data_IF_825573722382
#
_entry.id   IF_825573722382
#
_cell.length_a   1.000
_cell.length_b   1.000
_cell.length_c   1.000
_cell.angle_alpha   90.00
_cell.angle_beta   90.00
_cell.angle_gamma   90.00
#
_symmetry.space_group_name_H-M   'P 1'
#
loop_
_entity.id
_entity.type
_entity.pdbx_description
1 polymer ?
#
# COMPACT_ATOMS: atom_id res chain seq x y z
N UNK A 1 -21.92 -31.78 -22.03
CA UNK A 1 -21.45 -30.89 -21.40
C UNK A 1 -20.46 -31.89 -20.87
N UNK A 2 -19.03 -32.06 -20.92
CA UNK A 2 -18.35 -32.86 -20.25
C UNK A 2 -17.52 -32.40 -18.99
N UNK A 3 -17.77 -33.21 -17.74
CA UNK A 3 -16.76 -33.63 -16.52
C UNK A 3 -16.03 -32.99 -16.14
N UNK A 4 -15.15 -33.52 -17.56
CA UNK A 4 -13.89 -32.90 -17.23
C UNK A 4 -13.44 -31.84 -17.25
N UNK A 5 -13.78 -30.55 -18.33
CA UNK A 5 -13.93 -29.39 -18.34
C UNK A 5 -14.62 -28.58 -17.12
N UNK A 6 -15.64 -29.27 -16.64
CA UNK A 6 -15.79 -28.56 -15.57
C UNK A 6 -14.89 -28.67 -13.69
N UNK A 7 -14.50 -29.70 -14.17
CA UNK A 7 -13.05 -30.15 -12.85
C UNK A 7 -12.13 -29.31 -13.23
N UNK A 8 -11.72 -29.15 -14.65
CA UNK A 8 -10.43 -27.93 -15.05
C UNK A 8 -10.96 -26.52 -14.49
N UNK A 9 -12.18 -26.18 -14.89
CA UNK A 9 -13.06 -24.19 -14.96
C UNK A 9 -12.74 -24.63 -12.95
N UNK A 10 -13.10 -25.51 -12.38
CA UNK A 10 -13.10 -25.28 -10.91
C UNK A 10 -11.88 -25.16 -10.26
N UNK A 11 -10.60 -26.00 -10.65
CA UNK A 11 -9.43 -25.78 -10.27
C UNK A 11 -9.04 -24.52 -10.89
N UNK A 12 -8.80 -23.97 -11.90
CA UNK A 12 -8.34 -23.06 -11.89
C UNK A 12 -8.97 -21.38 -11.12
N UNK A 13 -10.40 -21.37 -11.36
CA UNK A 13 -10.89 -20.79 -10.61
C UNK A 13 -10.51 -20.55 -8.83
N UNK A 14 -10.19 -22.02 -8.04
CA UNK A 14 -9.87 -22.00 -7.08
C UNK A 14 -8.34 -21.37 -7.06
N UNK A 15 -7.24 -21.92 -7.68
CA UNK A 15 -6.18 -21.32 -7.65
C UNK A 15 -5.85 -19.89 -7.90
N UNK A 16 -6.92 -19.18 -8.69
CA UNK A 16 -6.76 -17.80 -8.87
C UNK A 16 -7.83 -17.01 -7.58
N UNK A 17 -8.62 -17.87 -7.15
CA UNK A 17 -8.79 -17.07 -5.58
C UNK A 17 -7.92 -17.13 -4.79
N UNK A 18 -7.07 -18.21 -4.58
CA UNK A 18 -6.22 -18.20 -3.81
C UNK A 18 -5.00 -17.56 -3.71
N UNK A 19 -5.09 -17.03 -5.09
CA UNK A 19 -4.49 -15.91 -5.52
C UNK A 19 -4.17 -14.88 -5.13
N UNK A 20 -5.47 -14.14 -5.40
CA UNK A 20 -6.01 -12.95 -5.03
C UNK A 20 -6.44 -12.46 -3.36
N UNK A 21 -6.32 -13.75 -2.58
CA UNK A 21 -6.33 -13.70 -1.08
C UNK A 21 -5.00 -13.72 -0.67
N UNK A 22 -4.12 -14.25 -1.32
CA UNK A 22 -2.58 -13.82 -0.73
C UNK A 22 -2.26 -12.44 -0.93
N UNK A 23 -2.68 -12.00 -2.43
CA UNK A 23 -2.35 -10.64 -2.90
C UNK A 23 -2.88 -9.28 -2.35
N UNK A 24 -4.18 -9.87 -1.57
CA UNK A 24 -4.53 -9.21 -0.34
C UNK A 24 -4.70 -8.96 0.84
N UNK A 25 -3.68 -10.23 1.51
CA UNK A 25 -2.80 -10.06 2.16
C UNK A 25 -1.90 -9.39 2.22
N UNK A 26 -1.50 -9.55 1.41
CA UNK A 26 0.27 -8.98 1.11
C UNK A 26 0.14 -7.18 0.97
N UNK A 27 -1.14 -6.26 -0.01
CA UNK A 27 -1.12 -5.14 0.03
C UNK A 27 -1.89 -4.72 1.23
N UNK A 28 -2.26 -5.77 2.21
CA UNK A 28 -2.50 -4.78 3.74
C UNK A 28 -1.84 -4.24 4.72
N UNK A 29 -0.66 -4.69 4.68
CA UNK A 29 0.67 -4.10 5.57
C UNK A 29 0.84 -2.73 4.42
N UNK A 30 0.96 -3.21 3.51
CA UNK A 30 1.53 -1.24 2.74
C UNK A 30 0.05 -0.46 2.81
N UNK A 31 -1.26 -0.63 2.84
CA UNK A 31 -2.16 0.34 2.86
C UNK A 31 -2.13 0.92 4.14
N UNK A 32 -1.41 -0.12 5.36
CA UNK A 32 -1.56 0.44 6.71
C UNK A 32 -0.12 1.49 6.85
N UNK A 33 0.44 1.02 6.29
CA UNK A 33 1.87 1.95 6.63
C UNK A 33 1.77 2.95 5.62
N UNK A 34 1.43 2.99 4.71
CA UNK A 34 0.42 4.52 3.64
C UNK A 34 -0.29 5.41 4.19
N UNK A 35 -1.69 4.37 5.51
CA UNK A 35 -2.62 5.72 5.72
C UNK A 35 -1.71 6.07 7.02
N UNK A 36 -0.45 5.31 7.82
CA UNK A 36 0.16 5.86 9.22
C UNK A 36 1.00 7.30 8.53
N UNK A 37 2.10 6.94 7.07
CA UNK A 37 2.90 7.85 7.00
C UNK A 37 1.80 8.90 5.90
N UNK A 38 0.60 9.16 5.32
CA UNK A 38 -0.23 10.16 5.16
C UNK A 38 -0.76 10.99 6.34
N UNK A 39 -0.83 10.54 7.37
CA UNK A 39 -1.52 10.67 8.61
C UNK A 39 -0.67 11.58 9.90
N UNK A 40 0.99 11.20 9.65
CA UNK A 40 1.85 11.49 9.79
C UNK A 40 2.30 13.29 9.26
N UNK A 41 2.13 12.90 7.96
CA UNK A 41 2.77 14.26 6.90
C UNK A 41 1.30 15.06 7.24
N UNK A 42 0.51 14.43 7.26
CA UNK A 42 -0.74 15.55 7.31
C UNK A 42 -0.66 16.29 8.56
N UNK A 43 -0.65 15.65 9.97
CA UNK A 43 -0.79 16.14 10.91
C UNK A 43 0.85 17.06 11.11
N UNK A 44 1.75 16.71 10.68
CA UNK A 44 3.52 17.62 10.60
C UNK A 44 3.03 18.74 9.97
N UNK A 45 1.80 18.96 8.56
CA UNK A 45 1.50 19.93 8.31
C UNK A 45 0.94 20.90 9.26
N UNK A 46 -0.39 20.46 9.11
CA UNK A 46 -1.13 20.89 10.14
C UNK A 46 -0.96 21.95 11.61
N UNK A 47 0.33 21.11 12.10
CA UNK A 47 1.05 21.45 13.38
C UNK A 47 1.86 22.36 13.02
N UNK A 48 2.48 22.95 11.75
CA UNK A 48 3.97 23.27 11.16
C UNK A 48 4.82 22.47 11.71
N UNK A 49 4.79 21.75 12.04
CA UNK A 49 6.19 20.59 12.63
C UNK A 49 6.77 20.58 11.11
N UNK A 50 8.47 20.10 11.28
CA UNK A 50 8.75 19.83 9.94
C UNK A 50 9.14 18.81 9.54
N UNK A 51 8.56 18.56 7.93
CA UNK A 51 8.34 17.57 7.03
C UNK A 51 10.35 17.27 6.57
N UNK A 52 10.56 15.93 6.65
CA UNK A 52 11.68 16.14 5.96
C UNK A 52 11.75 15.08 4.98
N UNK A 53 12.64 15.22 3.55
CA UNK A 53 11.93 14.47 2.50
C UNK A 53 12.09 13.11 2.35
N UNK A 54 12.80 12.27 3.53
CA UNK A 54 12.35 10.72 3.52
C UNK A 54 10.96 10.96 4.17
N UNK A 55 10.90 11.22 4.67
CA UNK A 55 8.94 11.05 5.22
C UNK A 55 7.94 11.20 3.86
N UNK A 56 8.26 12.15 3.22
CA UNK A 56 7.74 12.29 1.43
C UNK A 56 8.11 11.12 0.78
N UNK A 57 9.01 11.17 0.44
CA UNK A 57 9.65 9.94 -0.37
C UNK A 57 9.39 8.10 0.26
N UNK A 58 8.92 7.99 1.49
CA UNK A 58 8.25 6.75 2.17
C UNK A 58 7.30 6.95 2.11
N UNK A 59 6.56 8.05 1.97
CA UNK A 59 4.98 7.67 1.93
C UNK A 59 4.80 7.71 0.06
N UNK A 60 5.29 8.25 -0.63
CA UNK A 60 5.08 8.12 -2.03
C UNK A 60 5.50 7.12 -2.65
N UNK A 61 6.53 6.03 -2.15
CA UNK A 61 7.28 4.82 -2.59
C UNK A 61 6.05 3.97 -1.34
N UNK A 62 5.54 4.19 -0.99
CA UNK A 62 4.53 2.94 -0.60
C UNK A 62 2.83 3.49 -1.31
N UNK A 63 2.82 4.53 -1.62
CA UNK A 63 1.66 4.88 -2.46
C UNK A 63 1.80 3.92 -3.93
N UNK A 64 2.91 4.17 -4.90
CA UNK A 64 3.29 3.69 -5.64
C UNK A 64 3.14 2.01 -5.72
N UNK A 65 3.83 1.51 -4.00
CA UNK A 65 4.10 0.20 -4.09
C UNK A 65 2.24 -0.54 -4.25
N UNK A 66 1.76 0.06 -3.05
CA UNK A 66 -0.29 -0.45 -3.07
C UNK A 66 -0.41 -0.16 -4.46
N UNK A 67 -0.16 0.77 -5.08
CA UNK A 67 -0.68 1.06 -7.04
C UNK A 67 -0.39 -0.34 -7.76
N UNK A 68 0.99 -0.55 -7.22
CA UNK A 68 1.42 -1.92 -8.13
C UNK A 68 0.87 -2.78 -7.89
N UNK A 69 0.64 -3.11 -6.69
CA UNK A 69 -0.23 -4.59 -6.25
C UNK A 69 -1.66 -4.64 -6.23
N UNK A 70 -2.26 -3.15 -6.36
CA UNK A 70 -4.08 -3.34 -7.29
C UNK A 70 -3.83 -3.40 -8.03
N UNK A 71 -2.92 -3.52 -9.11
CA UNK A 71 -3.18 -3.25 -10.38
C UNK A 71 -2.52 -4.78 -10.84
N UNK A 72 -1.59 -5.00 -10.52
CA UNK A 72 -0.39 -6.48 -10.93
C UNK A 72 -1.60 -7.32 -10.54
N UNK A 73 -1.89 -7.22 -9.70
CA UNK A 73 -3.31 -8.45 -8.89
C UNK A 73 -4.65 -8.26 -9.48
N UNK A 74 -4.93 -7.19 -10.17
CA UNK A 74 -6.34 -6.63 -10.27
C UNK A 74 -6.92 -6.93 -9.35
N UNK A 75 -6.60 -6.45 -8.27
CA UNK A 75 -7.77 -7.06 -6.66
C UNK A 75 -8.63 -5.55 -7.01
N UNK A 76 -9.89 -5.72 -6.72
CA UNK A 76 -11.05 -5.14 -6.36
C UNK A 76 -10.89 -4.19 -4.90
N UNK A 77 -10.65 -3.04 -4.96
CA UNK A 77 -10.81 -1.99 -3.89
C UNK A 77 -12.17 -2.53 -2.74
N UNK A 78 -13.16 -2.89 -3.39
CA UNK A 78 -13.88 -3.47 -2.37
C UNK A 78 -13.53 -4.91 -1.77
N UNK A 79 -13.01 -5.66 -2.10
CA UNK A 79 -12.74 -6.56 -1.89
C UNK A 79 -11.59 -6.59 -0.90
N UNK A 80 -11.01 -5.42 -1.00
CA UNK A 80 -9.59 -5.57 -0.10
C UNK A 80 -10.36 -4.44 1.05
N UNK A 81 -11.22 -3.83 1.17
CA UNK A 81 -12.06 -3.48 2.05
C UNK A 81 -13.14 -4.44 2.69
N UNK A 82 -12.93 -5.37 2.41
CA UNK A 82 -13.73 -6.03 2.88
C UNK A 82 -13.12 -7.14 3.93
N UNK A 83 -11.96 -7.81 2.72
CA UNK A 83 -10.42 -8.02 3.83
C UNK A 83 -10.30 -7.76 5.49
N UNK A 84 -10.29 -6.46 5.10
CA UNK A 84 -9.47 -5.17 6.47
C UNK A 84 -10.99 -5.64 7.58
N UNK A 85 -12.19 -5.86 7.24
CA UNK A 85 -12.61 -6.06 7.99
C UNK A 85 -12.88 -7.54 8.99
N UNK A 86 -12.49 -8.44 7.98
CA UNK A 86 -11.99 -9.54 8.32
C UNK A 86 -11.20 -9.74 9.19
N UNK A 87 -10.04 -9.06 8.85
CA UNK A 87 -8.78 -8.78 9.63
C UNK A 87 -8.78 -8.77 10.77
N UNK A 88 -8.54 -9.59 11.14
CA UNK A 88 -8.18 -9.71 13.26
C UNK A 88 -7.01 -9.27 13.78
N UNK A 89 -6.48 -8.41 12.63
CA UNK A 89 -4.81 -7.45 13.31
C UNK A 89 -5.72 -6.44 14.27
N UNK A 90 -4.73 -6.19 15.13
CA UNK A 90 -4.94 -4.97 16.04
C UNK A 90 -5.01 -3.67 15.41
N UNK A 91 -4.90 -3.77 14.19
CA UNK A 91 -4.72 -2.24 13.25
C UNK A 91 -6.15 -1.12 13.42
N UNK A 92 -5.85 0.27 12.99
CA UNK A 92 -6.81 1.11 13.24
C UNK A 92 -7.84 0.39 12.09
N UNK A 93 -9.49 0.49 12.28
CA UNK A 93 -10.06 0.55 11.21
C UNK A 93 -10.41 1.32 10.56
N UNK A 94 -10.30 1.20 9.02
CA UNK A 94 -10.59 2.28 7.91
C UNK A 94 -9.41 2.62 7.74
N UNK A 95 -8.28 2.04 7.35
CA UNK A 95 -7.22 2.01 7.19
C UNK A 95 -6.75 1.33 5.83
N UNK A 96 -7.60 0.41 5.07
CA UNK A 96 -7.61 0.45 4.25
C UNK A 96 -7.97 0.98 2.97
N UNK A 97 -9.79 1.88 3.64
CA UNK A 97 -10.35 2.90 2.71
C UNK A 97 -9.42 3.93 2.47
N UNK A 98 -8.29 4.89 3.51
CA UNK A 98 -7.80 5.67 3.30
C UNK A 98 -6.76 5.34 2.64
N UNK A 99 -5.58 4.41 2.97
CA UNK A 99 -4.80 3.48 2.17
C UNK A 99 -5.07 3.53 0.85
N UNK A 100 -6.53 3.37 0.14
CA UNK A 100 -6.43 3.22 -0.81
C UNK A 100 -6.75 4.77 -1.61
N UNK A 101 -7.25 5.50 -0.70
CA UNK A 101 -7.43 6.77 -1.39
C UNK A 101 -6.44 7.48 -1.30
N UNK A 102 -5.18 7.05 -0.60
CA UNK A 102 -4.10 7.59 -1.63
C UNK A 102 -3.64 7.14 -2.47
N UNK A 103 -3.48 6.16 -2.53
CA UNK A 103 -3.32 5.21 -3.97
C UNK A 103 -3.85 5.77 -5.08
N UNK A 104 -5.07 6.41 -4.89
CA UNK A 104 -5.57 7.07 -5.95
C UNK A 104 -5.68 8.78 -6.46
N UNK A 105 -5.53 9.12 -5.15
CA UNK A 105 -4.99 10.61 -4.86
C UNK A 105 -3.90 10.72 -4.00
N UNK A 106 -2.76 10.25 -4.79
CA UNK A 106 -1.50 10.77 -3.94
C UNK A 106 -1.54 12.57 -4.01
N UNK A 107 -1.01 12.52 -2.13
CA UNK A 107 -1.03 13.66 -1.97
C UNK A 107 0.21 14.74 -2.27
N UNK A 108 0.07 15.95 -2.34
CA UNK A 108 1.60 16.27 -2.34
C UNK A 108 2.17 17.41 -1.38
N UNK A 109 3.39 17.04 -0.85
CA UNK A 109 3.92 17.58 0.64
C UNK A 109 5.02 18.08 0.11
N UNK A 110 5.19 19.24 0.84
CA UNK A 110 6.60 19.98 0.65
C UNK A 110 7.36 19.79 1.91
N UNK A 111 8.90 19.61 1.40
CA UNK A 111 9.99 19.29 2.77
C UNK A 111 10.03 20.99 3.25
N UNK A 112 10.01 20.82 4.92
CA UNK A 112 10.68 21.68 5.57
C UNK A 112 11.64 22.46 4.64
N UNK A 113 11.50 24.26 5.40
CA UNK A 113 13.10 24.86 3.96
C UNK A 113 14.21 24.41 5.17
N UNK A 114 15.05 23.94 4.09
CA UNK A 114 16.16 23.08 4.79
C UNK A 114 16.61 22.05 5.49
N UNK A 115 15.38 21.20 5.07
CA UNK A 115 15.60 19.85 5.31
C UNK A 115 16.40 19.11 4.46
N UNK A 116 17.91 19.14 4.09
CA UNK A 116 18.76 18.32 3.45
C UNK A 116 17.92 17.11 3.16
N UNK A 117 18.26 17.01 1.72
CA UNK A 117 18.28 15.71 0.84
C UNK A 117 19.15 15.30 1.03
N UNK A 118 19.34 14.03 2.27
CA UNK A 118 20.85 13.55 2.20
C UNK A 118 21.34 12.64 1.05
N UNK A 119 21.77 12.80 0.19
CA UNK A 119 22.26 11.93 -1.03
C UNK A 119 22.31 10.59 -0.61
N UNK A 120 21.98 9.27 -0.94
CA UNK A 120 22.50 8.47 0.09
C UNK A 120 23.92 8.04 -0.96
N UNK A 121 25.05 8.50 -0.05
CA UNK A 121 26.45 8.11 -0.33
C UNK A 121 26.40 6.23 -0.60
N UNK A 122 26.35 5.80 -1.71
CA UNK A 122 26.92 4.61 -2.56
C UNK A 122 28.38 4.94 -1.86
N UNK A 123 28.24 4.16 -0.57
CA UNK A 123 29.24 3.93 0.35
C UNK A 123 29.75 2.36 -0.92
N UNK A 124 31.14 3.51 -1.57
CA UNK A 124 31.65 1.95 -2.30
C UNK A 124 32.72 1.33 -1.25
N UNK A 125 31.98 -0.29 -1.21
CA UNK A 125 32.90 -0.99 -0.83
C UNK A 125 33.92 -1.41 -1.14
N UNK A 126 35.31 -0.84 -1.45
CA UNK A 126 36.35 -1.31 -2.16
C UNK A 126 36.62 -2.35 -1.18
N UNK A 127 36.43 -3.96 -1.79
CA UNK A 127 37.11 -4.71 -1.11
C UNK A 127 37.79 -5.57 -2.19
#
# INVERSE_FOLDING_TARGET
MNVTEQSRKRADEGDQEVGKKRATAELMPVLAGLDKSATHLETAEATGRKIGPGDIATYQLQADHARHLLTSNALDPREVKTAEREHRGDGERGFAERGLDHTIRVRHFEPAPGAEDQPHSDEEIEL
#
